data_IF_633020702894
#
_entry.id   IF_633020702894
#
_cell.length_a   1.000
_cell.length_b   1.000
_cell.length_c   1.000
_cell.angle_alpha   90.00
_cell.angle_beta   90.00
_cell.angle_gamma   90.00
#
_symmetry.space_group_name_H-M   'P 1'
#
loop_
_entity.id
_entity.type
_entity.pdbx_description
1 polymer ?
#
# COMPACT_ATOMS: atom_id res chain seq x y z
N UNK A 1 -9.82 20.47 -72.38
CA UNK A 1 -9.74 19.51 -71.36
C UNK A 1 -9.66 20.34 -70.11
N UNK A 2 -10.84 20.63 -69.41
CA UNK A 2 -10.76 21.45 -68.41
C UNK A 2 -10.61 20.96 -66.93
N UNK A 3 -9.80 21.32 -66.16
CA UNK A 3 -9.27 20.60 -65.11
C UNK A 3 -10.19 21.65 -63.67
N UNK A 4 -11.30 20.63 -63.48
CA UNK A 4 -12.12 21.05 -62.28
C UNK A 4 -11.55 21.04 -61.09
N UNK A 5 -11.60 22.08 -60.10
CA UNK A 5 -10.49 22.48 -58.82
C UNK A 5 -11.69 21.04 -57.92
N UNK A 6 -11.65 20.06 -57.24
CA UNK A 6 -12.35 19.58 -56.25
C UNK A 6 -12.20 20.60 -54.81
N UNK A 7 -13.34 20.85 -54.61
CA UNK A 7 -13.66 20.86 -53.28
C UNK A 7 -13.19 20.54 -52.24
N UNK A 8 -12.77 20.94 -50.88
CA UNK A 8 -12.04 20.18 -49.63
C UNK A 8 -13.48 19.57 -48.84
N UNK A 9 -13.21 18.49 -48.19
CA UNK A 9 -13.97 17.74 -47.68
C UNK A 9 -14.90 18.57 -46.55
N UNK A 10 -16.25 18.61 -46.59
CA UNK A 10 -17.25 19.06 -45.36
C UNK A 10 -16.89 18.42 -44.71
N UNK A 11 -16.18 18.76 -43.22
CA UNK A 11 -16.61 18.22 -41.93
C UNK A 11 -17.98 18.64 -40.94
N UNK A 12 -18.92 18.18 -41.55
CA UNK A 12 -20.13 17.82 -40.96
C UNK A 12 -20.60 16.45 -40.57
N UNK A 13 -20.19 15.27 -40.41
CA UNK A 13 -20.73 14.20 -39.88
C UNK A 13 -19.42 13.19 -39.52
N UNK A 14 -19.09 14.12 -38.25
CA UNK A 14 -18.07 13.19 -37.23
C UNK A 14 -19.58 12.97 -36.45
N UNK A 15 -19.84 11.91 -36.72
CA UNK A 15 -20.85 11.06 -36.00
C UNK A 15 -20.59 11.11 -34.28
N UNK A 16 -21.93 11.74 -33.62
CA UNK A 16 -21.01 11.85 -31.82
C UNK A 16 -20.64 10.36 -31.14
N UNK A 17 -19.49 10.07 -31.23
CA UNK A 17 -18.90 9.14 -30.65
C UNK A 17 -19.05 9.20 -29.59
N UNK A 18 -19.87 7.97 -29.03
CA UNK A 18 -20.49 8.20 -27.34
C UNK A 18 -18.95 8.00 -26.63
N UNK A 19 -19.89 9.09 -25.57
CA UNK A 19 -18.00 9.44 -24.97
C UNK A 19 -17.70 8.59 -24.42
N UNK A 20 -16.28 7.44 -24.39
CA UNK A 20 -15.82 6.13 -23.20
C UNK A 20 -16.48 6.59 -22.14
N UNK A 21 -16.88 5.25 -21.56
CA UNK A 21 -17.53 4.83 -20.19
C UNK A 21 -16.40 5.66 -19.07
N UNK A 22 -17.00 5.81 -18.15
CA UNK A 22 -16.05 7.18 -17.17
C UNK A 22 -15.00 5.77 -17.07
N UNK A 23 -13.82 6.18 -17.06
CA UNK A 23 -12.67 5.25 -16.36
C UNK A 23 -12.93 4.95 -15.08
N UNK A 24 -13.18 3.81 -15.05
CA UNK A 24 -13.37 2.60 -13.95
C UNK A 24 -12.23 3.45 -12.99
N UNK A 25 -13.06 3.59 -11.60
CA UNK A 25 -11.91 4.55 -11.02
C UNK A 25 -9.96 3.88 -11.02
N UNK A 26 -9.21 4.15 -11.29
CA UNK A 26 -8.30 3.79 -11.15
C UNK A 26 -7.43 3.14 -9.63
N UNK A 27 -7.94 3.57 -9.50
CA UNK A 27 -7.59 3.52 -7.77
C UNK A 27 -8.00 1.52 -7.03
N UNK A 28 -9.14 0.72 -8.24
CA UNK A 28 -9.48 -0.33 -7.71
C UNK A 28 -8.35 -1.13 -8.64
N UNK A 29 -7.62 -1.20 -9.09
CA UNK A 29 -6.68 -2.09 -10.06
C UNK A 29 -5.69 -2.60 -8.92
N UNK A 30 -5.42 -4.36 -8.66
CA UNK A 30 -4.79 -4.58 -7.74
C UNK A 30 -2.81 -4.01 -7.77
N UNK A 31 -2.16 -3.47 -6.80
CA UNK A 31 -1.49 -2.75 -6.40
C UNK A 31 -0.49 -3.76 -6.46
N UNK A 32 1.13 -3.61 -6.63
CA UNK A 32 2.59 -4.29 -6.41
C UNK A 32 3.41 -3.10 -5.98
N UNK A 33 4.57 -3.52 -5.46
CA UNK A 33 5.49 -2.78 -5.10
C UNK A 33 6.59 -3.26 -5.95
N UNK A 34 7.58 -2.24 -6.32
CA UNK A 34 9.32 -2.71 -7.28
C UNK A 34 9.81 -1.56 -6.43
N UNK A 35 11.13 -2.00 -6.06
CA UNK A 35 11.64 -1.42 -4.85
C UNK A 35 11.07 -0.28 -4.78
N UNK A 36 11.17 1.17 -4.51
CA UNK A 36 10.38 1.76 -3.71
C UNK A 36 9.31 2.30 -4.55
N UNK A 37 8.79 2.12 -5.36
CA UNK A 37 7.47 2.20 -6.39
C UNK A 37 6.38 1.78 -6.22
N UNK A 38 5.18 2.24 -6.01
CA UNK A 38 4.01 1.47 -5.84
C UNK A 38 2.90 1.67 -7.37
N UNK A 39 2.58 0.81 -7.86
CA UNK A 39 1.72 0.73 -9.06
C UNK A 39 0.53 0.04 -9.68
N UNK A 40 -0.04 0.08 -10.09
CA UNK A 40 -1.29 -0.95 -10.91
C UNK A 40 -0.43 -2.13 -11.40
N UNK A 41 -1.21 -3.44 -10.85
CA UNK A 41 -0.19 -4.51 -12.34
C UNK A 41 -1.49 -4.45 -13.42
N UNK A 42 -2.27 -3.55 -13.73
CA UNK A 42 -2.53 -3.52 -15.15
C UNK A 42 -2.07 -2.38 -16.19
N UNK A 43 -1.53 -2.52 -17.10
CA UNK A 43 -0.88 -1.52 -18.42
C UNK A 43 -2.00 -0.69 -18.96
N UNK A 44 -2.25 0.83 -19.25
CA UNK A 44 -0.65 1.68 -18.78
C UNK A 44 -0.14 2.04 -17.64
N UNK A 45 0.45 1.39 -16.69
CA UNK A 45 1.49 1.59 -15.17
C UNK A 45 1.80 2.72 -14.93
N UNK A 46 1.28 4.16 -14.27
CA UNK A 46 2.38 4.81 -13.52
C UNK A 46 1.85 5.23 -12.28
N UNK A 47 3.28 5.42 -11.85
CA UNK A 47 3.51 4.61 -10.10
C UNK A 47 2.36 5.94 -9.54
N UNK A 48 1.68 5.67 -8.10
CA UNK A 48 0.60 5.98 -7.69
C UNK A 48 1.30 6.19 -6.24
N UNK A 49 2.44 5.22 -5.87
CA UNK A 49 2.87 6.01 -4.30
C UNK A 49 4.48 5.85 -4.66
N UNK A 50 5.26 6.76 -3.85
CA UNK A 50 6.27 6.49 -3.62
C UNK A 50 6.85 6.02 -2.10
N UNK A 51 7.97 5.41 -1.97
CA UNK A 51 8.42 5.20 -0.39
C UNK A 51 9.79 5.85 -0.42
N UNK A 52 10.30 6.36 0.59
CA UNK A 52 11.40 7.04 0.59
C UNK A 52 12.72 6.42 0.85
N UNK A 53 12.35 4.80 0.36
CA UNK A 53 13.66 3.81 0.47
C UNK A 53 12.63 2.24 0.81
N UNK A 54 13.66 1.73 -0.19
CA UNK A 54 12.90 0.30 -0.08
C UNK A 54 12.13 -0.27 0.84
N UNK A 55 11.17 -1.41 0.97
CA UNK A 55 10.95 -2.10 2.36
C UNK A 55 11.56 -3.09 3.11
N UNK A 56 12.96 -2.45 3.13
CA UNK A 56 14.20 -3.31 3.72
C UNK A 56 14.41 -3.47 5.34
N UNK A 57 15.36 -4.39 5.77
CA UNK A 57 15.55 -4.28 7.21
C UNK A 57 16.76 -2.52 7.47
N UNK A 58 17.13 -2.24 6.57
CA UNK A 58 18.36 -1.86 6.68
C UNK A 58 17.58 0.14 7.50
N UNK A 59 16.11 0.37 7.24
CA UNK A 59 16.06 1.37 7.45
C UNK A 59 14.75 1.37 8.71
N UNK A 60 15.07 2.44 9.79
CA UNK A 60 14.27 2.51 10.92
C UNK A 60 13.12 3.13 11.09
N UNK A 61 13.14 3.87 9.76
CA UNK A 61 11.82 4.88 9.34
C UNK A 61 11.34 4.85 7.48
N UNK A 62 10.18 4.64 6.96
CA UNK A 62 10.28 4.92 6.11
C UNK A 62 8.78 5.85 5.45
N UNK A 63 9.09 6.69 4.28
CA UNK A 63 8.18 7.88 4.23
C UNK A 63 6.97 6.97 3.07
N UNK A 64 5.82 7.52 3.21
CA UNK A 64 5.00 7.35 1.62
C UNK A 64 4.58 8.86 1.28
N UNK A 65 4.60 8.85 0.04
CA UNK A 65 4.30 10.09 -0.85
C UNK A 65 3.01 9.43 -2.05
N UNK A 66 1.81 10.16 -1.98
CA UNK A 66 0.90 10.21 -3.38
C UNK A 66 1.65 10.53 -4.61
N UNK A 67 2.08 9.97 -5.76
CA UNK A 67 2.55 10.40 -6.98
C UNK A 67 1.26 10.90 -7.64
N UNK A 68 0.87 12.14 -7.99
CA UNK A 68 0.31 12.83 -9.06
C UNK A 68 0.50 12.40 -10.13
N UNK A 69 -0.32 11.78 -11.18
CA UNK A 69 -0.07 11.81 -12.12
C UNK A 69 -0.77 13.36 -12.77
N UNK A 70 0.07 13.87 -13.32
CA UNK A 70 0.48 15.13 -14.58
C UNK A 70 -1.13 16.01 -14.32
N UNK A 71 -1.52 16.85 -13.12
CA UNK A 71 -2.58 18.01 -13.69
C UNK A 71 -1.06 19.40 -13.64
N UNK A 72 -0.98 19.52 -15.11
CA UNK A 72 -0.11 21.06 -14.96
C UNK A 72 1.08 21.06 -14.20
N UNK A 73 2.36 20.65 -14.76
CA UNK A 73 3.75 20.76 -14.82
C UNK A 73 3.69 22.46 -14.61
N UNK A 74 2.97 23.57 -14.09
CA UNK A 74 3.38 24.87 -13.98
C UNK A 74 3.27 25.31 -12.67
N UNK A 75 3.09 24.16 -11.63
CA UNK A 75 3.11 24.43 -9.98
C UNK A 75 4.13 23.47 -10.07
N UNK A 76 5.57 23.49 -9.77
CA UNK A 76 5.86 23.34 -8.65
C UNK A 76 5.42 23.06 -7.44
N UNK A 77 4.01 22.18 -7.29
CA UNK A 77 3.63 22.05 -5.80
C UNK A 77 4.51 21.59 -4.70
N UNK A 78 4.45 21.99 -3.23
CA UNK A 78 5.85 21.96 -2.68
C UNK A 78 5.85 20.08 -2.90
N UNK A 79 7.00 19.67 -2.67
CA UNK A 79 7.66 17.98 -2.44
C UNK A 79 6.21 17.75 -1.03
N UNK A 80 6.53 18.68 0.12
CA UNK A 80 5.90 18.85 0.93
C UNK A 80 4.27 18.18 1.06
N UNK A 81 3.38 18.96 -0.07
CA UNK A 81 2.14 18.23 -0.30
C UNK A 81 1.34 16.87 -0.72
N UNK A 82 2.63 16.53 -0.89
CA UNK A 82 2.57 14.71 -1.41
C UNK A 82 2.89 13.66 -0.45
N UNK A 83 3.61 14.47 0.52
CA UNK A 83 4.21 13.37 1.60
C UNK A 83 2.75 13.40 2.57
N UNK A 84 2.36 11.34 2.91
CA UNK A 84 1.59 11.25 3.59
C UNK A 84 1.57 11.15 5.04
N UNK A 85 2.52 9.98 5.26
CA UNK A 85 2.85 9.33 6.62
C UNK A 85 4.42 8.91 6.72
N UNK A 86 5.04 9.19 7.57
CA UNK A 86 6.02 8.33 8.09
C UNK A 86 5.79 6.70 8.88
N UNK A 87 6.42 6.28 8.64
CA UNK A 87 6.11 4.60 9.66
C UNK A 87 7.34 4.50 9.94
N UNK A 88 7.57 3.68 11.49
CA UNK A 88 8.82 3.48 11.66
C UNK A 88 8.13 2.32 13.40
N UNK A 89 9.23 1.76 13.77
CA UNK A 89 8.92 1.03 14.46
C UNK A 89 9.86 1.28 15.86
N UNK A 90 8.69 1.78 17.17
CA UNK A 90 9.37 1.83 18.40
C UNK A 90 10.29 0.71 18.54
N UNK A 91 11.25 0.80 19.78
CA UNK A 91 12.20 0.20 19.92
C UNK A 91 11.82 -0.63 21.30
N UNK A 92 12.12 -2.14 20.63
CA UNK A 92 11.48 -2.97 21.61
C UNK A 92 9.90 -3.33 21.44
N UNK A 93 9.12 -2.48 20.75
CA UNK A 93 8.24 -3.15 20.32
C UNK A 93 7.76 -3.90 18.99
N UNK A 94 6.47 -4.72 18.91
CA UNK A 94 6.07 -5.41 17.79
C UNK A 94 4.81 -5.09 16.78
N UNK A 95 4.68 -3.30 17.43
CA UNK A 95 4.10 -2.22 16.64
C UNK A 95 4.46 -1.68 15.57
N UNK A 96 4.27 -1.09 14.80
CA UNK A 96 4.62 0.11 14.01
C UNK A 96 3.64 1.53 14.21
N UNK A 97 4.32 2.49 14.07
CA UNK A 97 3.74 4.02 14.51
C UNK A 97 3.48 4.54 12.96
N UNK A 98 2.40 4.71 12.75
CA UNK A 98 2.38 5.51 11.69
C UNK A 98 1.76 6.93 11.48
N UNK A 99 2.79 7.95 10.90
CA UNK A 99 2.69 9.57 11.93
C UNK A 99 1.67 9.74 10.35
N UNK A 100 0.93 10.64 10.35
CA UNK A 100 0.61 11.76 9.77
C UNK A 100 1.01 13.00 9.18
N UNK A 101 1.12 13.66 8.11
CA UNK A 101 2.02 14.43 7.51
C UNK A 101 1.29 15.73 7.25
N UNK A 102 0.35 15.55 6.70
CA UNK A 102 -0.57 16.18 5.90
C UNK A 102 -2.48 16.30 6.97
N UNK A 103 -3.10 17.22 6.67
CA UNK A 103 -4.34 16.95 7.34
C UNK A 103 -5.51 16.30 6.57
N UNK A 104 -5.01 15.87 5.22
CA UNK A 104 -6.01 15.23 4.68
C UNK A 104 -5.90 14.05 4.46
N UNK A 105 -4.88 13.68 5.87
CA UNK A 105 -4.56 12.10 6.03
C UNK A 105 -5.65 12.03 7.22
N UNK A 106 -5.70 10.19 6.70
CA UNK A 106 -7.33 9.61 8.12
C UNK A 106 -6.97 10.06 9.48
N UNK A 107 -6.03 10.09 10.30
CA UNK A 107 -5.28 10.41 11.58
C UNK A 107 -4.22 10.63 11.81
N UNK A 108 -3.59 11.92 12.22
CA UNK A 108 -2.41 12.58 12.79
C UNK A 108 -1.58 11.24 13.50
N UNK A 109 -2.23 9.97 14.10
CA UNK A 109 -1.59 8.67 14.30
C UNK A 109 -2.12 7.30 14.28
N UNK A 110 -1.92 7.00 13.39
CA UNK A 110 -2.25 5.34 12.84
C UNK A 110 -1.20 4.25 13.70
N UNK A 111 -1.78 3.01 14.63
CA UNK A 111 -1.08 2.26 15.00
C UNK A 111 -1.35 1.05 14.50
N UNK A 112 -0.40 0.16 13.42
CA UNK A 112 -0.42 -1.20 13.29
C UNK A 112 0.11 -2.01 14.14
N UNK A 113 -0.46 -3.44 15.13
CA UNK A 113 0.07 -3.97 16.06
C UNK A 113 -0.44 -5.52 15.25
N UNK A 114 0.34 -6.59 15.94
CA UNK A 114 -0.15 -7.67 15.76
C UNK A 114 -1.34 -8.23 16.67
N UNK A 115 -2.47 -8.84 16.52
CA UNK A 115 -3.56 -9.46 17.51
C UNK A 115 -2.95 -10.58 18.30
N UNK A 116 -2.60 -10.15 19.88
CA UNK A 116 -1.95 -11.14 20.46
C UNK A 116 -3.06 -12.17 21.29
N UNK A 117 -4.39 -12.56 20.55
CA UNK A 117 -5.56 -13.26 20.90
C UNK A 117 -4.90 -14.98 20.33
N UNK A 118 -5.14 -15.77 21.71
CA UNK A 118 -4.90 -17.49 21.14
C UNK A 118 -5.66 -18.15 20.52
N UNK A 119 -6.64 -17.25 19.64
CA UNK A 119 -6.96 -17.85 18.30
C UNK A 119 -7.14 -16.84 18.01
N UNK A 120 -6.46 -15.68 17.26
CA UNK A 120 -6.71 -14.31 16.18
C UNK A 120 -5.16 -14.15 16.36
N UNK A 121 -4.74 -14.56 15.34
CA UNK A 121 -3.32 -14.64 14.65
C UNK A 121 -3.70 -13.71 13.26
N UNK A 122 -3.44 -12.35 13.59
CA UNK A 122 -3.36 -11.25 12.51
C UNK A 122 -2.94 -9.94 12.88
N UNK A 123 -2.79 -8.86 12.03
CA UNK A 123 -2.49 -7.70 12.47
C UNK A 123 -3.69 -6.36 12.46
N UNK A 124 -3.41 -5.87 12.73
CA UNK A 124 -5.29 -4.55 13.33
C UNK A 124 -4.58 -3.49 12.96
N UNK A 125 -4.87 -2.53 12.30
CA UNK A 125 -4.62 -0.98 12.15
C UNK A 125 -5.82 -0.19 13.31
N UNK A 126 -5.01 0.62 14.19
CA UNK A 126 -5.83 1.24 14.77
C UNK A 126 -5.73 2.58 14.54
N UNK A 127 -6.46 3.59 14.71
CA UNK A 127 -6.61 4.99 15.16
C UNK A 127 -6.52 5.55 16.45
N UNK A 128 -5.42 5.62 16.75
CA UNK A 128 -4.82 6.18 18.66
C UNK A 128 -5.83 7.77 18.68
N UNK A 129 -6.23 7.60 19.71
CA UNK A 129 -6.88 8.34 20.15
C UNK A 129 -6.08 9.35 21.25
N UNK A 130 -5.41 11.09 21.10
CA UNK A 130 -4.81 11.65 22.13
C UNK A 130 -5.40 11.78 23.35
N UNK A 131 -6.96 11.35 23.81
CA UNK A 131 -7.27 11.85 24.77
C UNK A 131 -7.73 10.70 25.74
N UNK A 132 -7.43 9.64 25.68
CA UNK A 132 -7.48 8.54 26.86
C UNK A 132 -8.41 7.78 25.92
N UNK A 133 -9.27 7.97 25.02
CA UNK A 133 -10.71 7.44 24.41
C UNK A 133 -9.71 6.24 24.00
N UNK A 134 -11.03 5.16 23.82
CA UNK A 134 -10.32 3.38 23.42
C UNK A 134 -10.30 4.10 21.67
N UNK A 135 -9.13 3.72 21.09
CA UNK A 135 -8.51 3.14 20.15
C UNK A 135 -9.49 2.92 18.97
N UNK A 136 -9.64 3.69 17.57
CA UNK A 136 -10.71 3.20 17.15
C UNK A 136 -10.25 1.83 16.01
N UNK A 137 -10.37 0.65 15.72
CA UNK A 137 -10.06 -0.19 14.96
C UNK A 137 -10.29 0.64 13.40
N UNK A 138 -9.63 0.31 12.49
CA UNK A 138 -9.86 0.70 11.05
C UNK A 138 -9.98 -0.88 10.40
N UNK A 139 -8.73 -1.05 10.50
CA UNK A 139 -8.52 -2.43 9.43
C UNK A 139 -8.47 -3.80 9.96
N UNK A 140 -8.55 -4.60 10.05
CA UNK A 140 -8.21 -5.91 10.52
C UNK A 140 -7.78 -7.00 9.16
N UNK A 141 -6.75 -7.38 9.55
CA UNK A 141 -6.01 -8.25 8.73
C UNK A 141 -6.02 -10.30 8.65
N UNK A 142 -6.54 -10.39 8.26
CA UNK A 142 -6.77 -12.25 8.60
C UNK A 142 -6.37 -12.64 7.49
N UNK A 143 -5.68 -14.13 8.31
CA UNK A 143 -5.26 -15.02 6.86
C UNK A 143 -6.41 -15.71 6.56
N UNK A 144 -6.12 -16.12 5.78
CA UNK A 144 -7.13 -16.70 4.86
C UNK A 144 -6.57 -18.17 4.15
N UNK A 145 -6.64 -19.20 4.60
CA UNK A 145 -6.32 -20.43 4.05
C UNK A 145 -6.79 -20.90 2.25
N UNK A 146 -5.91 -20.77 1.49
CA UNK A 146 -6.78 -20.88 0.23
C UNK A 146 -6.40 -22.25 -0.32
N UNK A 147 -7.31 -23.19 -0.62
CA UNK A 147 -7.71 -24.40 -1.48
C UNK A 147 -6.24 -24.44 -2.29
N UNK A 148 -6.05 -23.60 -2.86
CA UNK A 148 -4.88 -23.44 -3.99
C UNK A 148 -3.02 -23.39 -3.25
N UNK A 149 -3.28 -23.24 -1.98
CA UNK A 149 -1.71 -23.26 -1.13
C UNK A 149 -1.39 -21.88 -1.00
N UNK A 150 -1.77 -21.05 -1.63
CA UNK A 150 -1.19 -19.76 -1.58
C UNK A 150 -1.75 -18.93 -0.45
N UNK A 151 -1.13 -18.11 0.17
CA UNK A 151 -1.21 -17.68 1.65
C UNK A 151 -2.07 -16.59 1.17
N UNK A 152 -3.32 -16.26 1.74
CA UNK A 152 -3.87 -15.10 0.87
C UNK A 152 -4.15 -13.92 2.50
N UNK A 153 -4.25 -13.11 2.60
CA UNK A 153 -4.65 -12.42 3.80
C UNK A 153 -6.12 -11.63 3.49
N UNK A 154 -6.86 -11.08 4.12
CA UNK A 154 -7.92 -10.82 4.10
C UNK A 154 -8.18 -9.40 4.64
N UNK A 155 -8.25 -8.37 4.64
CA UNK A 155 -7.95 -6.80 4.61
C UNK A 155 -9.98 -6.45 5.31
N UNK A 156 -9.86 -6.54 6.31
CA UNK A 156 -11.36 -5.99 6.61
C UNK A 156 -11.73 -4.57 7.15
N UNK A 157 -12.77 -4.29 7.07
CA UNK A 157 -13.13 -2.58 8.15
C UNK A 157 -13.32 -3.38 9.82
N UNK A 158 -13.57 -2.35 9.93
CA UNK A 158 -14.17 -2.37 11.39
C UNK A 158 -15.52 -2.99 11.60
N UNK A 159 -16.22 -3.09 10.21
CA UNK A 159 -17.65 -3.89 10.32
C UNK A 159 -17.66 -5.57 10.10
N UNK A 160 -15.93 -5.61 9.79
CA UNK A 160 -15.87 -6.90 9.13
C UNK A 160 -16.09 -6.86 7.68
N UNK A 161 -16.27 -6.05 6.96
CA UNK A 161 -16.62 -6.55 5.36
C UNK A 161 -15.32 -5.67 4.94
N UNK A 162 -14.94 -6.98 3.86
CA UNK A 162 -14.16 -7.35 3.03
C UNK A 162 -13.64 -5.76 2.45
N UNK A 163 -12.21 -5.20 2.23
CA UNK A 163 -11.81 -4.05 1.83
C UNK A 163 -11.22 -4.13 0.93
N UNK A 164 -9.92 -5.21 0.83
CA UNK A 164 -8.77 -5.53 0.25
C UNK A 164 -8.33 -6.98 0.41
N UNK A 165 -7.56 -7.91 -0.58
CA UNK A 165 -7.06 -9.18 -0.56
C UNK A 165 -5.68 -8.93 -0.65
N UNK A 166 -5.28 -9.30 -0.44
CA UNK A 166 -3.59 -9.57 -0.07
C UNK A 166 -2.79 -11.21 -0.31
N UNK A 167 -1.97 -10.96 -1.47
CA UNK A 167 -1.50 -12.29 -2.17
C UNK A 167 -0.20 -12.09 -1.35
N UNK A 168 0.11 -13.32 -0.56
CA UNK A 168 1.56 -12.89 0.07
C UNK A 168 2.81 -13.99 -0.48
N UNK A 169 4.03 -13.54 -0.50
CA UNK A 169 5.37 -14.01 -1.06
C UNK A 169 5.18 -15.66 0.20
N UNK A 170 5.36 -16.44 -0.31
CA UNK A 170 5.98 -17.26 0.37
C UNK A 170 7.69 -17.46 0.88
N UNK A 171 8.17 -17.28 2.22
CA UNK A 171 9.37 -17.38 2.33
C UNK A 171 10.35 -18.48 1.73
N UNK A 172 10.68 -18.30 0.59
CA UNK A 172 11.94 -19.13 -0.01
C UNK A 172 10.75 -19.89 -1.27
N UNK A 173 9.85 -19.13 -1.93
CA UNK A 173 9.28 -19.31 -2.91
C UNK A 173 9.86 -18.33 -4.12
N UNK A 174 10.47 -18.64 -5.31
CA UNK A 174 10.72 -17.63 -6.79
C UNK A 174 9.83 -16.26 -6.85
N UNK A 175 10.70 -15.27 -6.64
CA UNK A 175 10.05 -14.00 -7.32
C UNK A 175 8.72 -13.47 -6.89
N UNK A 176 7.38 -14.02 -6.57
CA UNK A 176 6.28 -13.56 -6.48
C UNK A 176 6.41 -12.00 -5.73
N UNK A 177 6.18 -11.25 -6.27
CA UNK A 177 5.67 -9.70 -5.64
C UNK A 177 4.65 -9.97 -4.40
N UNK A 178 4.42 -9.09 -3.89
CA UNK A 178 2.96 -8.60 -2.76
C UNK A 178 2.17 -7.89 -3.90
N UNK A 179 1.10 -8.27 -3.65
CA UNK A 179 -0.23 -7.77 -4.54
C UNK A 179 -1.42 -7.29 -3.45
N UNK A 180 -1.71 -6.11 -3.64
CA UNK A 180 -2.91 -5.91 -2.77
C UNK A 180 -3.93 -5.85 -3.58
N UNK A 181 -4.71 -5.79 -3.40
CA UNK A 181 -6.15 -5.97 -4.40
C UNK A 181 -7.50 -5.52 -3.28
N UNK A 182 -7.20 -3.98 -3.91
CA UNK A 182 -8.36 -3.28 -3.52
C UNK A 182 -9.98 -3.72 -3.69
N UNK A 183 -10.97 -3.99 -3.24
CA UNK A 183 -12.12 -4.86 -3.26
C UNK A 183 -13.26 -4.15 -3.49
N UNK A 184 -13.13 -2.76 -2.69
CA UNK A 184 -14.25 -2.02 -2.23
C UNK A 184 -13.83 -0.49 -2.59
N UNK A 185 -14.77 0.54 -2.96
CA UNK A 185 -14.61 1.90 -3.00
C UNK A 185 -14.77 2.21 -1.76
N UNK A 186 -14.05 2.88 -1.71
CA UNK A 186 -13.43 3.77 -0.27
C UNK A 186 -13.20 5.00 -0.59
N UNK A 187 -12.49 6.01 0.07
CA UNK A 187 -12.40 7.53 0.71
C UNK A 187 -10.70 7.45 0.23
N UNK A 188 -10.46 8.69 -0.05
CA UNK A 188 -8.77 8.66 -0.56
C UNK A 188 -8.13 8.25 0.54
N UNK A 189 -8.53 9.02 1.21
CA UNK A 189 -7.46 8.68 2.99
C UNK A 189 -7.66 7.45 3.74
N UNK A 190 -9.03 6.91 3.47
CA UNK A 190 -8.81 5.31 4.00
C UNK A 190 -8.15 4.68 2.67
N UNK A 191 -8.18 4.93 1.29
CA UNK A 191 -6.63 3.79 0.51
C UNK A 191 -5.65 4.45 1.34
N UNK A 192 -5.46 5.67 1.26
CA UNK A 192 -3.84 5.92 1.72
C UNK A 192 -3.41 4.99 2.77
N UNK A 193 -4.08 5.26 4.09
CA UNK A 193 -4.32 4.67 5.30
C UNK A 193 -3.60 2.72 4.87
N UNK A 194 -4.79 2.40 4.03
CA UNK A 194 -4.56 0.94 3.54
C UNK A 194 -3.14 0.31 2.98
N UNK A 195 -3.28 1.71 1.73
CA UNK A 195 -1.56 1.09 1.34
C UNK A 195 -0.37 1.45 2.35
N UNK A 196 -0.59 2.28 3.26
CA UNK A 196 0.80 2.67 3.70
C UNK A 196 0.58 1.37 5.03
N UNK A 197 -0.39 0.89 5.46
CA UNK A 197 -0.59 -0.17 6.64
C UNK A 197 0.12 -1.02 5.80
N UNK A 198 0.09 -1.54 4.72
CA UNK A 198 0.40 -2.79 3.99
C UNK A 198 1.82 -2.69 3.64
N UNK A 199 2.51 -1.73 3.26
CA UNK A 199 3.63 -0.83 3.34
C UNK A 199 4.21 -1.66 4.86
N UNK A 200 4.00 -0.60 5.79
CA UNK A 200 4.06 -1.16 6.90
C UNK A 200 4.06 -2.45 7.33
N UNK A 201 3.21 -3.24 7.06
CA UNK A 201 3.26 -4.87 7.88
C UNK A 201 4.48 -5.72 6.58
N UNK A 202 4.56 -5.05 5.74
CA UNK A 202 5.51 -6.12 5.20
C UNK A 202 6.95 -5.79 5.95
N UNK A 203 7.81 -4.10 5.48
CA UNK A 203 8.39 -3.87 6.28
C UNK A 203 8.76 -4.43 7.99
N UNK A 204 7.82 -4.25 8.23
CA UNK A 204 7.71 -5.00 9.60
C UNK A 204 8.03 -6.12 10.01
N UNK A 205 7.87 -7.08 8.96
CA UNK A 205 7.97 -8.33 8.54
C UNK A 205 9.32 -8.44 8.18
N UNK A 206 9.86 -7.54 7.30
CA UNK A 206 11.41 -7.82 7.43
C UNK A 206 12.55 -7.78 8.48
N UNK A 207 11.44 -6.73 9.38
CA UNK A 207 12.49 -6.24 10.74
C UNK A 207 12.41 -7.48 11.58
N UNK A 208 11.32 -8.52 11.35
CA UNK A 208 11.61 -9.48 12.15
C UNK A 208 12.19 -10.86 11.82
N UNK A 209 12.24 -11.05 10.74
CA UNK A 209 12.64 -11.67 9.81
C UNK A 209 14.84 -11.63 10.03
N UNK A 210 14.91 -10.49 9.66
CA UNK A 210 16.69 -10.04 10.11
C UNK A 210 16.84 -10.10 11.52
N UNK A 211 16.28 -9.99 12.66
CA UNK A 211 16.25 -10.08 13.72
C UNK A 211 16.30 -11.57 14.19
N UNK A 212 15.19 -12.13 13.52
CA UNK A 212 15.62 -13.89 14.17
C UNK A 212 16.34 -14.31 13.63
N UNK A 213 17.44 -13.73 12.07
CA UNK A 213 18.49 -14.55 11.58
C UNK A 213 19.88 -13.73 12.66
N UNK A 214 19.68 -13.08 13.32
CA UNK A 214 20.75 -12.41 14.14
C UNK A 214 20.60 -12.96 15.38
N UNK A 215 20.03 -13.35 15.62
CA UNK A 215 19.68 -14.49 16.67
C UNK A 215 19.65 -15.70 16.75
N UNK A 216 19.79 -16.34 15.42
CA UNK A 216 20.28 -17.42 15.14
C UNK A 216 21.77 -18.00 14.34
N UNK A 217 22.05 -16.75 14.22
CA UNK A 217 23.87 -16.59 14.08
C UNK A 217 24.54 -16.55 15.11
N UNK A 218 24.38 -15.79 16.50
CA UNK A 218 24.42 -15.75 17.84
C UNK A 218 24.28 -16.87 18.63
N UNK A 219 23.53 -18.09 18.60
CA UNK A 219 23.67 -19.40 18.85
C UNK A 219 24.71 -20.26 18.18
N UNK A 220 25.06 -20.18 17.13
CA UNK A 220 26.03 -20.60 16.47
C UNK A 220 27.23 -20.75 16.76
N UNK A 221 27.76 -18.99 17.00
CA UNK A 221 28.84 -18.57 17.58
C UNK A 221 28.92 -18.46 19.04
N UNK A 222 28.20 -19.54 19.36
CA UNK A 222 28.23 -19.39 21.12
C UNK A 222 28.62 -21.14 21.39
N UNK A 223 29.97 -21.60 21.50
CA UNK A 223 30.53 -22.35 22.72
C UNK A 223 31.25 -23.60 21.95
N UNK A 224 32.58 -23.97 21.65
CA UNK A 224 32.83 -25.11 22.29
C UNK A 224 33.58 -25.05 23.54
N UNK A 225 33.08 -25.59 24.76
CA UNK A 225 34.44 -25.71 26.01
C UNK A 225 35.65 -26.22 25.61
N UNK A 226 36.24 -25.20 26.34
CA UNK A 226 37.07 -25.56 27.42
C UNK A 226 38.02 -24.79 28.01
#
# INVERSE_FOLDING_TARGET
MSNVPTPPPSYRDAAQTPAPPPLSRPELSPLTLDGNLIYPVVPPTTALYELTHELDAGFKKIGISRLCPNRNTAQYGNIRDKHLYDFLQPVFSSSVEIIGKRRSCLSPVLCLRMSRGIFRRGWELFRLRLNGQVDDLIFRIRPRHSPERQEILQWEDANQSLVAVETVCIPGGSNVRPVLHIVRDMDNPLIDALVTAWCAKIWIGHQQSAAGKERGIEVITGTPCA
#
